data_IF_300530718480
#
_entry.id   IF_300530718480
#
_cell.length_a   1.000
_cell.length_b   1.000
_cell.length_c   1.000
_cell.angle_alpha   90.00
_cell.angle_beta   90.00
_cell.angle_gamma   90.00
#
_symmetry.space_group_name_H-M   'P 1'
#
loop_
_entity.id
_entity.type
_entity.pdbx_description
1 polymer ?
#
# COMPACT_ATOMS: atom_id res chain seq x y z
N UNK A 1 -16.49 37.49 -12.64
CA UNK A 1 -15.21 37.24 -12.43
C UNK A 1 -14.53 36.13 -11.58
N UNK A 2 -13.86 35.47 -12.03
CA UNK A 2 -12.92 34.23 -11.11
C UNK A 2 -11.91 34.38 -11.58
N UNK A 3 -11.12 35.06 -10.15
CA UNK A 3 -9.83 34.13 -9.78
C UNK A 3 -9.45 33.70 -8.69
N UNK A 4 -9.46 32.07 -9.13
CA UNK A 4 -8.76 30.67 -8.19
C UNK A 4 -7.81 30.63 -8.85
N UNK A 5 -6.63 31.70 -8.79
CA UNK A 5 -5.37 31.43 -8.79
C UNK A 5 -4.64 30.19 -8.14
N UNK A 6 -4.37 29.08 -8.30
CA UNK A 6 -2.86 28.28 -8.19
C UNK A 6 -2.56 27.95 -6.78
N UNK A 7 -2.92 26.91 -6.45
CA UNK A 7 -2.32 25.83 -5.55
C UNK A 7 -1.15 24.86 -6.27
N UNK A 8 -0.18 25.52 -7.04
CA UNK A 8 0.90 24.46 -7.16
C UNK A 8 2.20 24.56 -6.12
N UNK A 9 1.22 23.55 -5.28
CA UNK A 9 2.65 23.70 -3.67
C UNK A 9 3.97 22.41 -4.52
N UNK A 10 4.58 23.36 -4.83
CA UNK A 10 5.72 22.47 -5.30
C UNK A 10 6.92 22.27 -3.53
N UNK A 11 5.77 21.09 -3.39
CA UNK A 11 5.97 20.15 -1.83
C UNK A 11 6.97 19.15 -2.45
N UNK A 12 8.24 18.96 -2.18
CA UNK A 12 8.99 17.84 -1.97
C UNK A 12 8.31 16.53 -1.02
N UNK A 13 7.48 15.78 -1.71
CA UNK A 13 7.27 14.30 -0.79
C UNK A 13 8.09 13.43 -0.75
N UNK A 14 8.43 13.21 0.14
CA UNK A 14 9.55 11.89 0.51
C UNK A 14 8.81 10.67 0.26
N UNK A 15 9.73 9.92 -0.73
CA UNK A 15 8.71 8.63 -1.17
C UNK A 15 9.71 7.33 -0.82
N UNK A 16 8.70 6.53 -0.01
CA UNK A 16 9.76 5.03 0.37
C UNK A 16 9.47 4.07 -0.42
N UNK A 17 10.79 3.86 -1.10
CA UNK A 17 10.92 2.98 -2.60
C UNK A 17 10.86 1.23 -1.87
N UNK A 18 9.80 0.32 -2.33
CA UNK A 18 9.31 -0.86 -1.64
C UNK A 18 9.85 -1.51 -3.08
N UNK A 19 10.45 -3.01 -3.23
CA UNK A 19 10.40 -3.95 -4.16
C UNK A 19 9.30 -4.75 -3.93
N UNK A 20 7.90 -5.18 -4.91
CA UNK A 20 7.33 -6.02 -4.61
C UNK A 20 7.45 -7.04 -5.78
N UNK A 21 7.88 -8.15 -6.07
CA UNK A 21 8.46 -9.38 -6.78
C UNK A 21 9.55 -8.48 -7.73
N UNK A 22 9.33 -8.30 -9.35
CA UNK A 22 10.16 -7.65 -10.14
C UNK A 22 9.67 -5.77 -10.21
N UNK A 23 8.59 -5.63 -9.75
CA UNK A 23 7.85 -3.99 -9.41
C UNK A 23 8.58 -3.88 -8.70
N UNK A 24 9.17 -2.33 -8.72
CA UNK A 24 9.36 -0.80 -7.87
C UNK A 24 8.30 -0.26 -7.45
N UNK A 25 8.18 0.03 -6.91
CA UNK A 25 6.73 0.83 -6.07
C UNK A 25 6.85 1.95 -5.12
N UNK A 26 6.64 3.22 -4.85
CA UNK A 26 6.79 4.48 -4.48
C UNK A 26 5.54 4.15 -3.47
N UNK A 27 5.32 4.82 -1.78
CA UNK A 27 4.53 4.87 -0.60
C UNK A 27 5.08 6.16 -0.38
N UNK A 28 3.83 7.08 -0.37
CA UNK A 28 4.50 8.56 0.49
C UNK A 28 5.05 7.88 1.49
N UNK A 29 5.97 8.82 2.46
CA UNK A 29 6.69 8.29 3.54
C UNK A 29 5.53 8.43 4.61
N UNK A 30 4.67 10.03 4.57
CA UNK A 30 3.66 10.43 5.53
C UNK A 30 2.33 9.52 5.51
N UNK A 31 2.16 8.54 4.92
CA UNK A 31 1.40 7.31 5.02
C UNK A 31 2.05 6.12 5.64
N UNK A 32 2.97 5.81 5.64
CA UNK A 32 3.95 4.72 6.02
C UNK A 32 3.47 5.00 7.60
N UNK A 33 2.82 4.28 8.37
CA UNK A 33 2.42 3.92 9.52
C UNK A 33 3.37 3.31 10.44
N UNK A 34 4.11 2.38 9.48
CA UNK A 34 4.95 1.17 10.22
C UNK A 34 6.01 0.02 9.68
N UNK A 35 7.41 0.38 9.64
CA UNK A 35 8.09 -0.70 8.72
C UNK A 35 8.17 -2.14 10.21
N UNK A 36 7.67 -3.41 9.74
CA UNK A 36 7.61 -4.16 10.61
C UNK A 36 8.49 -5.76 10.13
N UNK A 37 8.94 -6.66 10.90
CA UNK A 37 9.41 -7.48 10.29
C UNK A 37 8.47 -8.55 10.05
N UNK A 38 8.77 -9.53 8.70
CA UNK A 38 7.79 -10.15 8.47
C UNK A 38 7.41 -11.27 8.94
N UNK A 39 5.80 -12.04 9.73
CA UNK A 39 5.67 -12.97 9.94
C UNK A 39 4.11 -13.66 9.54
N UNK A 40 4.06 -14.80 9.97
CA UNK A 40 2.70 -15.13 9.05
C UNK A 40 1.43 -14.66 9.81
N UNK A 41 0.81 -14.39 8.73
CA UNK A 41 -0.76 -13.41 10.05
C UNK A 41 -1.34 -14.41 9.54
N UNK A 42 -2.57 -14.04 11.23
CA UNK A 42 -2.84 -15.42 11.19
C UNK A 42 -4.70 -14.93 10.28
N UNK A 43 -4.88 -16.52 9.78
CA UNK A 43 -5.89 -16.30 8.53
C UNK A 43 -7.09 -15.71 8.75
N UNK A 44 -7.70 -14.86 7.37
CA UNK A 44 -9.04 -14.90 8.09
C UNK A 44 -9.22 -15.90 7.39
N UNK A 45 -11.12 -16.18 8.17
CA UNK A 45 -11.98 -16.94 7.00
C UNK A 45 -12.90 -16.38 6.12
N UNK A 46 -13.07 -16.81 4.82
CA UNK A 46 -13.65 -16.38 3.89
C UNK A 46 -13.14 -14.95 3.20
N UNK A 47 -11.78 -14.89 3.37
CA UNK A 47 -11.05 -13.28 3.23
C UNK A 47 -10.72 -13.87 1.75
N UNK A 48 -10.84 -12.15 0.49
CA UNK A 48 -10.52 -12.91 -0.71
C UNK A 48 -8.71 -13.35 -0.82
N UNK A 49 -8.41 -13.55 -1.92
CA UNK A 49 -7.00 -14.21 -2.16
C UNK A 49 -5.80 -13.43 -2.21
N UNK A 50 -6.00 -12.14 -2.29
CA UNK A 50 -5.43 -10.67 -2.22
C UNK A 50 -5.37 -10.83 -0.22
N UNK A 51 -6.02 -11.10 0.67
CA UNK A 51 -5.79 -11.27 2.05
C UNK A 51 -5.27 -12.35 2.58
N UNK A 52 -3.68 -11.93 3.29
CA UNK A 52 -3.07 -12.84 3.88
C UNK A 52 -3.83 -13.22 5.04
N UNK A 53 -4.39 -12.24 5.69
CA UNK A 53 -5.43 -12.33 7.16
C UNK A 53 -4.89 -11.40 8.07
N UNK A 54 -4.95 -11.44 9.06
CA UNK A 54 -4.59 -9.86 10.31
C UNK A 54 -3.06 -10.06 10.86
N UNK A 55 -2.46 -9.31 11.39
CA UNK A 55 -0.97 -8.99 12.13
C UNK A 55 -1.26 -8.15 13.29
N UNK A 56 -0.76 -8.48 14.52
CA UNK A 56 -1.09 -7.61 15.71
C UNK A 56 0.28 -6.46 15.58
N UNK A 57 0.47 -5.18 15.78
CA UNK A 57 1.48 -4.57 15.43
C UNK A 57 1.50 -3.56 16.55
N UNK A 58 2.18 -3.64 17.85
CA UNK A 58 2.11 -2.79 18.88
C UNK A 58 0.39 -2.94 19.35
N UNK A 59 -0.05 -3.56 19.30
CA UNK A 59 -1.32 -4.09 20.25
C UNK A 59 -2.46 -3.45 19.11
N UNK A 60 -2.11 -3.24 17.89
CA UNK A 60 -2.89 -3.14 16.87
C UNK A 60 -3.13 -3.76 15.91
N UNK A 61 -4.26 -4.14 14.94
CA UNK A 61 -4.44 -5.10 14.34
C UNK A 61 -4.82 -4.77 12.81
N UNK A 62 -3.65 -4.91 12.09
CA UNK A 62 -3.77 -4.25 10.64
C UNK A 62 -3.66 -5.60 9.59
N UNK A 63 -4.60 -5.58 8.92
CA UNK A 63 -5.00 -6.49 7.54
C UNK A 63 -3.66 -6.60 6.51
N UNK A 64 -3.24 -7.88 6.54
CA UNK A 64 -1.96 -7.98 5.65
C UNK A 64 -2.77 -8.41 4.24
N UNK A 65 -2.53 -7.54 3.35
CA UNK A 65 -2.72 -7.63 1.72
C UNK A 65 -1.64 -8.52 1.11
N UNK A 66 -1.80 -9.10 -0.14
CA UNK A 66 -0.91 -9.72 -0.97
C UNK A 66 -0.84 -8.35 -2.16
N UNK A 67 0.34 -7.73 -2.01
CA UNK A 67 0.23 -6.53 -3.27
C UNK A 67 0.57 -6.83 -4.41
N UNK A 68 1.22 -7.76 -5.17
CA UNK A 68 1.62 -8.61 -6.02
C UNK A 68 0.28 -9.28 -6.94
N UNK A 69 -0.54 -9.79 -5.98
CA UNK A 69 -2.14 -10.09 -6.57
C UNK A 69 -2.98 -8.87 -6.43
N UNK A 70 -3.02 -7.85 -6.19
CA UNK A 70 -3.22 -6.77 -6.43
C UNK A 70 -3.02 -5.80 -7.30
N UNK A 71 -1.55 -5.79 -7.68
CA UNK A 71 -1.15 -4.86 -8.80
C UNK A 71 -1.51 -5.92 -10.09
N UNK A 72 -1.19 -7.15 -10.02
CA UNK A 72 -1.67 -8.07 -11.64
C UNK A 72 -3.04 -8.35 -12.02
N UNK A 73 -4.03 -7.29 -10.89
CA UNK A 73 -5.28 -7.24 -11.31
C UNK A 73 -5.55 -6.17 -12.16
N UNK A 74 -4.85 -5.22 -11.81
CA UNK A 74 -4.88 -3.90 -12.65
C UNK A 74 -4.69 -4.20 -13.89
N UNK A 75 -3.24 -4.75 -14.53
CA UNK A 75 -2.48 -4.90 -15.98
C UNK A 75 -3.78 -5.56 -16.53
N UNK A 76 -4.63 -6.88 -15.70
CA UNK A 76 -5.36 -7.05 -16.78
C UNK A 76 -6.68 -6.34 -17.46
N UNK A 77 -7.20 -5.35 -17.44
CA UNK A 77 -7.83 -4.42 -17.53
C UNK A 77 -7.41 -3.60 -18.93
N UNK A 78 -5.76 -3.70 -19.62
CA UNK A 78 -5.65 -2.82 -20.52
C UNK A 78 -5.52 -3.58 -22.32
N UNK A 79 -5.88 -5.12 -22.20
CA UNK A 79 -6.29 -5.93 -22.87
C UNK A 79 -7.29 -5.89 -24.20
#
# INVERSE_FOLDING_TARGET
MATESEFQSNTVSRIRLLQVNSITIGVPEEQVLIVADWYQPTPLPFAPKSVFGVASIQGRMFTVVDVGLILDSETSLQG
#
